data_IF_621194485078
#
_entry.id   IF_621194485078
#
_cell.length_a   1.000
_cell.length_b   1.000
_cell.length_c   1.000
_cell.angle_alpha   90.00
_cell.angle_beta   90.00
_cell.angle_gamma   90.00
#
_symmetry.space_group_name_H-M   'P 1'
#
loop_
_entity.id
_entity.type
_entity.pdbx_description
1 polymer ?
#
# COMPACT_ATOMS: atom_id res chain seq x y z
N UNK A 1 0.29 -18.83 -19.20
CA UNK A 1 -0.47 -17.63 -19.44
C UNK A 1 -1.85 -17.47 -19.20
N UNK A 2 -2.13 -16.54 -18.38
CA UNK A 2 -3.38 -16.64 -18.12
C UNK A 2 -4.16 -16.16 -18.45
N UNK A 3 -5.44 -16.68 -18.32
CA UNK A 3 -6.85 -16.44 -19.18
C UNK A 3 -7.23 -14.94 -19.00
N UNK A 4 -6.89 -14.07 -17.63
CA UNK A 4 -7.01 -12.66 -17.73
C UNK A 4 -6.31 -11.70 -18.56
N UNK A 5 -5.15 -12.35 -19.32
CA UNK A 5 -4.62 -11.52 -20.29
C UNK A 5 -5.95 -11.42 -21.62
N UNK A 6 -6.42 -12.20 -21.85
CA UNK A 6 -6.95 -12.59 -22.93
C UNK A 6 -8.43 -11.92 -23.12
N UNK A 7 -9.14 -11.56 -21.99
CA UNK A 7 -10.06 -10.63 -21.74
C UNK A 7 -9.80 -9.14 -21.83
N UNK A 8 -9.11 -8.30 -21.27
CA UNK A 8 -8.89 -7.40 -21.75
C UNK A 8 -8.69 -6.87 -23.39
N UNK A 9 -8.33 -7.56 -23.89
CA UNK A 9 -8.33 -6.99 -25.77
C UNK A 9 -9.45 -7.15 -26.56
N UNK A 10 -10.66 -7.54 -26.08
CA UNK A 10 -12.19 -7.48 -26.55
C UNK A 10 -13.54 -6.70 -25.87
N UNK A 11 -12.82 -5.36 -25.00
CA UNK A 11 -13.81 -4.59 -24.49
C UNK A 11 -13.97 -3.38 -25.45
N UNK A 12 -12.78 -2.64 -26.58
CA UNK A 12 -12.90 -1.69 -26.58
C UNK A 12 -12.98 -1.76 -27.84
N UNK A 13 -14.56 -1.74 -28.17
CA UNK A 13 -15.24 -1.79 -29.72
C UNK A 13 -17.09 -1.18 -29.63
N UNK A 14 -17.20 -0.21 -29.86
CA UNK A 14 -18.46 0.50 -30.17
C UNK A 14 -18.91 0.74 -28.57
N UNK A 15 -19.34 1.98 -28.84
CA UNK A 15 -20.41 2.97 -29.32
C UNK A 15 -20.23 4.34 -29.00
N UNK A 16 -19.84 5.38 -30.04
CA UNK A 16 -19.90 6.95 -29.72
C UNK A 16 -21.27 7.43 -29.70
N UNK A 17 -21.71 7.88 -28.88
CA UNK A 17 -22.94 8.60 -28.76
C UNK A 17 -22.58 10.11 -27.92
N UNK A 18 -22.86 11.40 -29.24
CA UNK A 18 -22.41 12.70 -29.19
C UNK A 18 -23.66 12.90 -28.30
N UNK A 19 -23.41 13.76 -27.85
CA UNK A 19 -24.38 14.63 -26.59
C UNK A 19 -23.90 15.94 -26.67
N UNK A 20 -23.96 16.85 -27.48
CA UNK A 20 -22.61 18.28 -27.58
C UNK A 20 -23.86 19.38 -26.80
N UNK A 21 -22.94 19.86 -25.59
CA UNK A 21 -22.97 20.75 -24.72
C UNK A 21 -21.69 21.58 -24.98
N UNK A 22 -21.96 22.56 -26.29
CA UNK A 22 -20.78 23.68 -26.15
C UNK A 22 -21.29 24.94 -25.05
N UNK A 23 -20.34 24.71 -24.14
CA UNK A 23 -20.56 25.93 -23.17
C UNK A 23 -19.03 26.51 -23.73
N UNK A 24 -18.77 27.74 -24.33
CA UNK A 24 -17.99 28.81 -24.82
C UNK A 24 -17.51 29.35 -23.89
N UNK A 25 -16.17 28.84 -23.22
CA UNK A 25 -15.28 29.19 -22.76
C UNK A 25 -14.56 30.41 -23.07
N UNK A 26 -14.08 31.14 -23.35
CA UNK A 26 -13.70 32.41 -23.68
C UNK A 26 -12.31 32.19 -23.63
N UNK A 27 -11.41 32.08 -24.70
CA UNK A 27 -9.94 32.06 -24.89
C UNK A 27 -9.69 34.01 -24.18
N UNK A 28 -10.00 33.55 -23.09
CA UNK A 28 -8.88 34.66 -22.03
C UNK A 28 -7.31 33.52 -21.48
N UNK A 29 -6.66 34.08 -22.49
CA UNK A 29 -4.74 33.48 -21.82
C UNK A 29 -4.65 34.85 -20.64
N UNK A 30 -4.95 34.22 -19.64
CA UNK A 30 -4.39 34.30 -18.21
C UNK A 30 -3.51 33.32 -18.17
N UNK A 31 -1.71 33.73 -18.44
CA UNK A 31 -1.09 33.62 -17.63
C UNK A 31 -1.43 33.27 -16.80
N UNK A 32 -1.64 31.99 -16.22
CA UNK A 32 -1.73 31.27 -14.43
C UNK A 32 -0.41 31.56 -14.11
N UNK A 33 -0.53 32.77 -12.98
CA UNK A 33 0.61 33.24 -12.11
C UNK A 33 0.60 31.67 -11.35
N UNK A 34 1.90 30.88 -11.33
CA UNK A 34 2.45 29.95 -10.71
C UNK A 34 2.47 30.77 -9.51
N UNK A 35 1.44 30.03 -8.66
CA UNK A 35 2.19 30.57 -7.23
C UNK A 35 3.02 30.36 -6.76
N UNK A 36 4.14 30.79 -7.18
CA UNK A 36 5.38 30.98 -6.08
C UNK A 36 5.77 30.22 -4.70
N UNK A 37 5.66 28.72 -4.68
CA UNK A 37 6.27 28.23 -3.47
C UNK A 37 7.07 28.85 -2.50
N UNK A 38 6.88 30.08 -1.63
CA UNK A 38 7.79 30.62 -1.01
C UNK A 38 9.16 29.75 -0.71
N UNK A 39 10.49 30.27 -0.72
CA UNK A 39 11.79 29.53 -0.28
C UNK A 39 11.47 29.12 0.82
N UNK A 40 11.48 29.60 1.65
CA UNK A 40 10.97 29.65 3.27
C UNK A 40 10.30 27.72 3.34
N UNK A 41 9.37 28.15 3.00
CA UNK A 41 8.41 26.85 3.09
C UNK A 41 8.66 25.84 2.43
N UNK A 42 9.66 25.90 1.60
CA UNK A 42 10.35 24.52 0.73
C UNK A 42 11.37 23.99 2.22
N UNK A 43 12.38 25.23 2.49
CA UNK A 43 13.24 24.96 3.45
C UNK A 43 12.33 24.20 5.26
N UNK A 44 11.37 24.73 5.20
CA UNK A 44 11.05 23.83 6.55
C UNK A 44 10.24 22.64 5.68
N UNK A 45 9.78 22.08 4.88
CA UNK A 45 9.27 21.14 4.50
C UNK A 45 10.63 20.12 4.43
N UNK A 46 11.84 20.72 3.78
CA UNK A 46 13.08 19.88 3.49
C UNK A 46 13.59 19.57 5.09
N UNK A 47 13.58 20.75 5.96
CA UNK A 47 14.15 20.40 7.31
C UNK A 47 13.58 19.30 8.01
N UNK A 48 12.12 18.91 7.40
CA UNK A 48 11.11 18.21 8.42
C UNK A 48 11.66 16.61 8.47
N UNK A 49 11.60 16.61 9.48
CA UNK A 49 11.53 14.69 9.83
C UNK A 49 10.62 13.91 9.24
N UNK A 50 10.78 13.28 8.52
CA UNK A 50 9.87 12.20 8.10
C UNK A 50 8.74 11.95 8.64
N UNK A 51 8.75 11.09 9.98
CA UNK A 51 8.02 10.90 10.97
C UNK A 51 6.66 11.83 10.79
N UNK A 52 7.17 13.50 11.13
CA UNK A 52 6.51 14.59 10.91
C UNK A 52 5.79 14.70 9.97
N UNK A 53 5.94 14.77 9.02
CA UNK A 53 5.16 14.43 7.65
C UNK A 53 4.50 13.93 7.55
N UNK A 54 4.22 12.62 8.28
CA UNK A 54 3.15 11.85 8.31
C UNK A 54 2.11 12.46 9.31
N UNK A 55 2.44 12.77 10.63
CA UNK A 55 1.69 13.56 11.79
C UNK A 55 1.03 14.48 11.51
N UNK A 56 1.77 15.79 10.85
CA UNK A 56 1.39 16.69 10.50
C UNK A 56 -0.10 16.67 9.22
N UNK A 57 -0.16 15.40 8.47
CA UNK A 57 -1.15 15.21 7.41
C UNK A 57 -2.42 15.47 8.31
N UNK A 58 -3.63 15.60 7.88
CA UNK A 58 -4.66 15.36 8.48
C UNK A 58 -5.61 14.04 7.69
N UNK A 59 -5.41 13.86 6.50
CA UNK A 59 -5.46 12.50 5.65
C UNK A 59 -5.10 11.36 6.40
N UNK A 60 -3.67 11.24 6.42
CA UNK A 60 -3.00 9.98 6.96
C UNK A 60 -3.22 9.71 8.95
N UNK A 61 -3.85 11.00 9.52
CA UNK A 61 -4.34 10.80 10.90
C UNK A 61 -5.59 10.01 10.85
N UNK A 62 -6.26 10.44 9.68
CA UNK A 62 -8.22 9.86 9.65
C UNK A 62 -8.03 8.58 9.25
N UNK A 63 -6.98 8.11 8.07
CA UNK A 63 -6.93 6.65 7.97
C UNK A 63 -6.02 6.11 9.14
N UNK A 64 -4.99 6.55 9.87
CA UNK A 64 -4.93 5.72 11.02
C UNK A 64 -5.57 5.91 11.94
N UNK A 65 -7.04 6.59 12.16
CA UNK A 65 -8.10 6.70 13.19
C UNK A 65 -9.05 5.20 12.62
N UNK A 66 -8.97 5.38 11.08
CA UNK A 66 -10.06 4.71 10.67
C UNK A 66 -9.83 3.10 11.41
N UNK A 67 -8.02 2.85 10.50
CA UNK A 67 -7.65 1.92 10.76
C UNK A 67 -7.84 1.09 12.41
N UNK A 68 -7.40 2.14 13.39
CA UNK A 68 -7.48 1.77 14.81
C UNK A 68 -8.90 1.27 15.16
N UNK A 69 -10.43 1.89 14.30
CA UNK A 69 -11.80 1.44 14.43
C UNK A 69 -11.59 0.09 13.93
N UNK A 70 -10.94 -0.24 13.04
CA UNK A 70 -10.64 -1.69 12.23
C UNK A 70 -10.78 -2.39 13.45
N UNK A 71 -9.11 -2.36 14.20
CA UNK A 71 -8.54 -2.87 15.26
C UNK A 71 -9.56 -3.30 16.56
N UNK A 72 -10.00 -2.29 16.56
CA UNK A 72 -10.91 -2.12 17.90
C UNK A 72 -11.99 -3.51 17.72
N UNK A 73 -12.19 -3.00 16.54
CA UNK A 73 -13.99 -4.45 16.00
C UNK A 73 -13.61 -5.85 16.02
N UNK A 74 -12.31 -6.04 15.92
CA UNK A 74 -11.77 -7.47 16.11
C UNK A 74 -12.43 -8.14 17.63
N UNK A 75 -13.48 -9.16 17.64
CA UNK A 75 -14.12 -9.86 18.25
C UNK A 75 -13.59 -10.85 19.21
N UNK A 76 -12.30 -11.69 17.86
CA UNK A 76 -11.46 -12.46 19.26
C UNK A 76 -10.68 -11.92 19.72
N UNK A 77 -10.23 -12.12 21.11
CA UNK A 77 -9.58 -11.23 22.07
C UNK A 77 -8.09 -11.68 22.03
N UNK A 78 -7.52 -13.27 21.07
CA UNK A 78 -6.32 -13.61 21.23
C UNK A 78 -5.89 -12.67 19.67
N UNK A 79 -6.43 -12.51 18.71
CA UNK A 79 -6.35 -12.46 17.47
C UNK A 79 -6.19 -10.67 17.55
N UNK A 80 -7.13 -10.35 18.61
CA UNK A 80 -6.77 -8.38 18.73
C UNK A 80 -5.98 -7.90 19.59
N UNK A 81 -5.71 -8.96 20.66
CA UNK A 81 -4.38 -8.70 21.39
C UNK A 81 -3.28 -8.96 20.56
N UNK A 82 -2.89 -10.03 19.86
CA UNK A 82 -1.70 -10.43 18.99
C UNK A 82 -2.02 -9.33 18.04
N UNK A 83 -2.71 -9.04 17.25
CA UNK A 83 -2.52 -7.49 16.00
C UNK A 83 -2.06 -6.01 16.97
N UNK A 84 -3.09 -5.95 17.87
CA UNK A 84 -2.10 -5.02 18.75
C UNK A 84 -1.09 -5.24 19.08
N UNK A 85 -0.46 -5.54 19.97
CA UNK A 85 1.04 -5.74 20.12
C UNK A 85 1.95 -5.52 18.56
N UNK A 86 1.35 -6.37 17.20
CA UNK A 86 2.32 -6.04 17.01
C UNK A 86 2.68 -4.69 15.99
N UNK A 87 1.13 -3.92 16.02
CA UNK A 87 1.17 -2.84 15.35
C UNK A 87 1.83 -1.64 16.39
N UNK A 88 1.49 -1.85 17.27
CA UNK A 88 1.92 -0.66 18.52
C UNK A 88 3.12 -0.64 19.18
N UNK A 89 3.71 -1.93 19.03
CA UNK A 89 5.37 -2.41 19.34
C UNK A 89 5.97 -2.93 18.23
N UNK A 90 6.24 -2.59 16.82
CA UNK A 90 6.73 -3.33 15.81
C UNK A 90 8.14 -4.00 16.48
N UNK A 91 8.00 -5.08 16.64
CA UNK A 91 9.69 -6.15 17.17
C UNK A 91 9.22 -7.39 16.73
N UNK A 92 10.73 -7.72 15.98
CA UNK A 92 10.95 -9.28 15.78
C UNK A 92 11.07 -9.85 16.65
N UNK A 93 11.12 -10.91 17.11
CA UNK A 93 11.06 -12.33 17.67
C UNK A 93 11.83 -13.00 17.10
N UNK A 94 12.20 -13.18 16.08
CA UNK A 94 13.10 -14.34 15.18
C UNK A 94 14.18 -13.66 14.44
N UNK A 95 14.26 -12.45 13.99
CA UNK A 95 15.02 -11.81 13.41
C UNK A 95 15.84 -10.59 14.53
N UNK A 96 16.78 -9.88 13.76
CA UNK A 96 17.55 -8.82 14.53
C UNK A 96 16.48 -7.91 15.61
N UNK A 97 16.11 -8.03 16.97
CA UNK A 97 15.05 -7.82 17.82
C UNK A 97 15.34 -6.07 18.17
N UNK A 98 16.54 -5.88 18.17
CA UNK A 98 17.49 -4.37 18.41
C UNK A 98 17.39 -3.74 16.92
N UNK A 99 16.75 -4.10 15.66
CA UNK A 99 17.14 -3.53 14.46
C UNK A 99 16.16 -1.88 14.69
N UNK A 100 16.70 -1.17 14.07
CA UNK A 100 15.95 0.20 13.82
C UNK A 100 14.62 0.35 12.49
N UNK A 101 13.24 0.72 13.39
CA UNK A 101 12.15 0.35 12.47
C UNK A 101 11.38 1.56 12.58
N UNK A 102 10.81 1.95 11.80
CA UNK A 102 9.46 2.99 11.97
C UNK A 102 8.49 2.19 12.98
N UNK A 103 7.58 3.38 13.55
CA UNK A 103 6.50 3.19 14.11
C UNK A 103 5.27 2.62 13.09
N UNK A 104 4.66 1.56 13.21
CA UNK A 104 4.18 1.18 11.99
C UNK A 104 2.89 2.56 11.64
N UNK A 105 2.58 3.31 12.33
CA UNK A 105 1.33 4.31 11.51
C UNK A 105 2.47 5.59 10.83
N UNK A 106 3.84 5.51 10.73
CA UNK A 106 4.55 5.95 10.01
C UNK A 106 5.23 5.43 8.77
N UNK A 107 5.31 4.23 8.78
CA UNK A 107 5.92 3.29 7.48
C UNK A 107 5.26 3.42 6.43
N UNK A 108 5.85 3.29 5.01
CA UNK A 108 5.57 2.92 4.01
C UNK A 108 5.15 2.00 3.43
N UNK A 109 4.24 1.82 2.43
CA UNK A 109 3.40 0.69 2.29
C UNK A 109 4.60 -0.29 0.88
N UNK A 110 5.17 0.48 0.26
CA UNK A 110 6.47 0.47 -0.75
C UNK A 110 7.30 0.45 -0.60
N UNK A 111 8.26 -0.33 -1.10
CA UNK A 111 9.95 -0.10 -0.89
C UNK A 111 10.55 0.24 -2.01
N UNK A 112 9.92 0.86 -3.12
CA UNK A 112 10.31 2.16 -4.33
C UNK A 112 8.88 3.29 -5.08
N UNK A 113 9.39 3.64 -5.59
CA UNK A 113 7.98 4.78 -6.52
C UNK A 113 6.81 3.92 -6.92
N UNK A 114 6.07 4.15 -6.17
CA UNK A 114 4.44 2.92 -6.35
C UNK A 114 3.75 3.42 -5.48
N UNK A 115 3.08 2.50 -5.70
CA UNK A 115 1.96 2.47 -4.47
C UNK A 115 2.36 2.88 -3.16
N UNK A 116 1.41 3.98 -2.26
CA UNK A 116 1.45 4.29 -1.20
C UNK A 116 3.45 4.77 -0.60
N UNK A 117 3.74 5.33 -1.44
CA UNK A 117 5.57 5.21 -1.19
C UNK A 117 5.49 6.83 -0.20
N UNK A 118 5.24 6.63 0.57
CA UNK A 118 4.94 7.99 1.59
C UNK A 118 5.16 7.48 2.52
N UNK A 119 5.49 8.60 4.00
CA UNK A 119 5.04 8.35 4.99
C UNK A 119 4.00 7.91 5.61
N UNK A 120 3.50 7.00 6.16
CA UNK A 120 2.63 6.68 6.74
C UNK A 120 1.53 6.24 5.87
N UNK A 121 1.89 5.53 4.63
CA UNK A 121 1.31 4.71 3.45
C UNK A 121 1.09 3.46 3.81
N UNK A 122 1.66 2.95 5.06
CA UNK A 122 1.22 1.48 5.72
C UNK A 122 0.04 1.07 6.39
N UNK A 123 -0.90 2.29 6.46
CA UNK A 123 -1.68 2.43 7.43
C UNK A 123 -3.01 2.68 6.24
N UNK A 124 -2.33 3.24 5.43
CA UNK A 124 -3.31 3.53 4.61
C UNK A 124 -4.08 2.50 3.53
N UNK A 125 -3.06 1.82 3.34
CA UNK A 125 -2.71 0.43 2.22
C UNK A 125 -3.69 -0.30 2.96
N UNK A 126 -3.55 -0.54 3.92
CA UNK A 126 -4.04 -1.24 5.03
C UNK A 126 -5.55 -0.87 5.07
N UNK A 127 -6.02 0.10 5.44
CA UNK A 127 -7.49 0.74 5.42
C UNK A 127 -8.14 0.24 4.18
N UNK A 128 -7.59 0.95 2.69
CA UNK A 128 -8.55 0.29 1.62
C UNK A 128 -8.13 -1.09 1.07
N UNK A 129 -7.76 -1.66 1.60
CA UNK A 129 -7.09 -3.31 1.42
C UNK A 129 -8.73 -4.11 2.40
N UNK A 130 -8.86 -3.40 3.49
CA UNK A 130 -9.66 -3.60 4.37
C UNK A 130 -11.14 -3.16 4.00
N UNK A 131 -11.46 -2.21 3.74
CA UNK A 131 -12.69 -0.90 2.70
C UNK A 131 -13.25 -2.38 1.98
N UNK A 132 -11.95 -2.52 0.84
CA UNK A 132 -12.50 -3.55 -0.56
C UNK A 132 -12.91 -5.16 0.02
N UNK A 133 -12.18 -5.92 0.96
CA UNK A 133 -12.41 -7.11 1.78
C UNK A 133 -14.15 -7.03 2.08
N UNK A 134 -14.41 -5.99 3.01
CA UNK A 134 -15.52 -6.04 4.11
C UNK A 134 -16.45 -5.51 2.82
N UNK A 135 -16.44 -4.64 1.80
CA UNK A 135 -17.32 -4.49 0.86
C UNK A 135 -17.63 -5.70 -0.12
N UNK A 136 -17.06 -6.19 -0.08
CA UNK A 136 -17.25 -7.59 -1.23
C UNK A 136 -17.86 -8.89 0.14
N UNK A 137 -17.78 -8.67 1.01
CA UNK A 137 -18.30 -9.57 2.35
C UNK A 137 -19.72 -9.07 2.17
N UNK A 138 -20.07 -7.73 2.62
CA UNK A 138 -21.29 -6.94 2.36
C UNK A 138 -22.21 -7.03 1.32
N UNK A 139 -21.77 -6.86 -0.03
CA UNK A 139 -22.40 -7.48 -1.46
C UNK A 139 -22.28 -8.70 -1.54
N UNK A 140 -21.56 -9.66 -0.77
CA UNK A 140 -22.10 -11.58 -0.92
C UNK A 140 -23.40 -11.46 0.15
N UNK A 141 -22.97 -10.96 1.06
CA UNK A 141 -24.02 -11.35 1.92
C UNK A 141 -25.49 -10.94 1.69
N UNK A 142 -25.50 -9.47 1.31
CA UNK A 142 -26.72 -8.88 0.13
C UNK A 142 -27.25 -9.67 -0.56
N UNK A 143 -26.39 -10.11 -1.32
CA UNK A 143 -27.08 -11.08 -3.13
C UNK A 143 -27.12 -12.45 -2.53
N UNK A 144 -26.40 -12.39 -1.51
CA UNK A 144 -26.73 -14.45 -1.66
C UNK A 144 -28.09 -14.73 -0.22
N UNK A 145 -27.70 -13.90 0.85
CA UNK A 145 -28.33 -14.03 2.14
C UNK A 145 -27.16 -14.68 3.31
N UNK A 146 -25.96 -15.25 2.48
CA UNK A 146 -25.38 -15.63 3.51
C UNK A 146 -24.18 -14.70 4.22
N UNK A 147 -24.18 -15.04 5.67
CA UNK A 147 -23.27 -14.05 6.59
C UNK A 147 -22.00 -14.89 7.39
N UNK A 148 -21.49 -15.78 6.38
CA UNK A 148 -20.26 -16.55 7.11
C UNK A 148 -18.74 -15.98 6.78
N UNK A 149 -18.75 -14.95 6.61
CA UNK A 149 -17.11 -14.15 6.45
C UNK A 149 -16.70 -14.12 7.50
N UNK A 150 -15.57 -14.20 7.92
CA UNK A 150 -14.87 -13.98 9.38
C UNK A 150 -14.09 -12.48 8.77
N UNK A 151 -14.66 -11.74 9.43
CA UNK A 151 -14.26 -10.52 9.46
C UNK A 151 -13.06 -9.76 10.44
N UNK A 152 -13.08 -10.31 11.41
CA UNK A 152 -11.78 -10.11 12.67
C UNK A 152 -10.62 -11.04 11.77
N UNK A 153 -10.97 -12.32 11.15
CA UNK A 153 -9.84 -12.70 10.01
C UNK A 153 -9.47 -11.77 8.94
N UNK A 154 -10.28 -11.06 8.39
CA UNK A 154 -9.99 -9.87 7.49
C UNK A 154 -9.21 -8.78 7.55
N UNK A 155 -9.57 -8.14 8.67
CA UNK A 155 -8.97 -7.01 9.19
C UNK A 155 -7.33 -7.30 9.90
N UNK A 156 -7.31 -8.34 10.48
CA UNK A 156 -6.12 -8.72 11.40
C UNK A 156 -4.69 -9.21 9.70
N UNK A 157 -5.61 -10.08 8.97
CA UNK A 157 -4.37 -10.72 7.61
C UNK A 157 -4.16 -9.03 7.07
N UNK A 158 -5.17 -8.11 6.44
CA UNK A 158 -4.70 -7.07 5.59
C UNK A 158 -4.29 -6.19 6.67
N UNK A 159 -4.42 -5.77 8.08
CA UNK A 159 -3.57 -5.05 8.48
C UNK A 159 -1.87 -5.79 8.52
N UNK A 160 -1.80 -7.31 8.67
CA UNK A 160 -0.25 -7.42 9.28
C UNK A 160 0.20 -7.67 7.66
N UNK A 161 -0.63 -8.17 6.34
CA UNK A 161 0.55 -8.57 5.78
C UNK A 161 1.74 -7.88 5.04
N UNK A 162 1.60 -6.75 5.38
CA UNK A 162 2.84 -6.19 4.83
C UNK A 162 3.31 -5.11 6.50
N UNK A 163 2.90 -5.88 7.33
CA UNK A 163 3.55 -5.35 8.61
C UNK A 163 5.21 -5.45 8.73
N UNK A 164 6.40 -6.32 8.13
CA UNK A 164 7.59 -6.06 8.08
C UNK A 164 8.30 -4.91 7.20
N UNK A 165 7.33 -4.19 6.51
CA UNK A 165 7.61 -3.33 6.28
C UNK A 165 8.17 -1.76 7.26
N UNK A 166 7.60 -2.20 8.28
CA UNK A 166 8.41 -1.26 9.32
C UNK A 166 9.81 -1.21 9.23
N UNK A 167 10.55 -1.93 8.29
CA UNK A 167 11.83 -1.92 8.73
C UNK A 167 12.17 -1.30 6.91
N UNK A 168 11.36 -0.97 6.69
CA UNK A 168 11.49 0.11 5.32
C UNK A 168 12.19 1.05 5.77
N UNK A 169 13.31 1.57 6.13
CA UNK A 169 13.93 3.11 6.02
C UNK A 169 14.23 3.89 5.39
N UNK A 170 13.94 5.10 5.81
CA UNK A 170 13.92 6.51 4.84
C UNK A 170 15.87 6.93 5.13
N UNK A 171 16.70 6.93 3.92
CA UNK A 171 17.42 7.00 3.85
C UNK A 171 18.05 8.47 3.49
N UNK A 172 18.13 9.48 4.38
CA UNK A 172 18.83 11.03 4.64
C UNK A 172 19.27 11.57 2.85
N UNK A 173 20.20 10.35 3.14
CA UNK A 173 21.14 10.94 1.79
C UNK A 173 21.03 10.97 0.77
N UNK A 174 20.20 9.61 0.60
CA UNK A 174 19.46 9.68 -0.66
C UNK A 174 18.33 9.75 -1.24
N UNK A 175 17.33 10.02 -0.13
CA UNK A 175 15.89 10.55 -0.09
C UNK A 175 15.12 8.97 -0.74
N UNK A 176 15.58 7.73 -0.53
CA UNK A 176 15.24 6.27 -0.82
C UNK A 176 14.70 5.72 0.36
N UNK A 177 14.08 4.99 -0.07
CA UNK A 177 13.82 4.00 0.80
C UNK A 177 14.98 2.39 1.04
N UNK A 178 15.56 2.49 2.28
CA UNK A 178 16.73 1.20 2.57
C UNK A 178 15.98 0.09 3.61
N UNK A 179 16.19 -1.02 2.48
CA UNK A 179 16.07 -2.20 3.83
C UNK A 179 17.36 -2.21 4.40
N UNK A 180 17.37 -2.86 5.48
CA UNK A 180 18.66 -3.25 6.58
C UNK A 180 19.02 -4.72 6.06
N UNK A 181 20.42 -4.90 5.64
CA UNK A 181 21.23 -5.64 5.18
C UNK A 181 20.85 -7.38 5.65
N UNK A 182 20.32 -7.20 6.82
CA UNK A 182 19.75 -8.22 7.42
C UNK A 182 18.31 -8.92 7.13
N UNK A 183 17.71 -7.57 6.40
CA UNK A 183 16.47 -7.83 5.92
C UNK A 183 16.66 -9.21 4.42
N UNK A 184 15.90 -10.44 4.57
CA UNK A 184 15.81 -11.12 3.45
C UNK A 184 15.61 -10.66 2.22
N UNK A 185 17.03 -10.56 1.35
CA UNK A 185 16.52 -10.00 0.01
C UNK A 185 15.59 -10.79 -0.45
N UNK A 186 15.05 -10.29 -2.03
CA UNK A 186 13.84 -10.75 -2.50
C UNK A 186 13.92 -12.34 -2.86
N UNK A 187 13.34 -13.25 -2.31
CA UNK A 187 13.34 -14.40 -2.42
C UNK A 187 13.61 -14.98 -3.75
N UNK A 188 14.53 -14.27 -4.46
CA UNK A 188 14.97 -14.79 -5.93
C UNK A 188 15.98 -13.97 -6.55
N UNK A 189 17.03 -13.88 -5.66
CA UNK A 189 18.80 -13.36 -6.40
C UNK A 189 19.57 -14.48 -6.01
N UNK A 190 20.43 -14.02 -6.71
CA UNK A 190 20.87 -16.09 -7.74
C UNK A 190 21.83 -16.59 -6.67
N UNK A 191 21.80 -16.26 -5.54
CA UNK A 191 21.52 -17.66 -4.27
C UNK A 191 19.90 -17.62 -3.50
N UNK A 192 19.32 -16.99 -3.87
CA UNK A 192 17.63 -17.47 -2.82
C UNK A 192 17.28 -17.87 -3.74
N UNK A 193 16.19 -19.19 -2.93
CA UNK A 193 15.42 -20.10 -3.82
C UNK A 193 14.45 -19.22 -4.76
N UNK A 194 15.32 -19.07 -6.14
CA UNK A 194 14.43 -18.66 -7.30
C UNK A 194 13.04 -18.87 -7.72
N UNK A 195 12.25 -20.14 -6.50
CA UNK A 195 10.92 -20.41 -6.39
C UNK A 195 9.68 -18.89 -5.93
N UNK A 196 10.45 -18.23 -5.34
CA UNK A 196 9.26 -17.19 -4.07
C UNK A 196 9.42 -15.82 -4.73
N UNK A 197 9.37 -16.23 -6.45
CA UNK A 197 8.98 -14.54 -7.09
C UNK A 197 8.15 -13.73 -6.84
N UNK A 198 7.00 -14.22 -5.99
CA UNK A 198 6.11 -13.71 -5.63
C UNK A 198 5.59 -13.05 -3.99
N UNK A 199 6.57 -13.55 -3.29
CA UNK A 199 6.60 -13.32 -1.79
C UNK A 199 7.98 -12.59 -1.80
N UNK A 200 7.99 -11.00 -1.75
CA UNK A 200 8.76 -10.15 -0.79
C UNK A 200 9.50 -10.82 0.46
N UNK A 201 10.63 -10.62 0.48
CA UNK A 201 11.09 -10.73 1.98
C UNK A 201 10.54 -10.72 2.95
N UNK A 202 9.85 -9.34 3.06
CA UNK A 202 8.48 -8.91 3.81
C UNK A 202 7.47 -10.33 4.37
N UNK A 203 6.99 -10.81 3.49
CA UNK A 203 5.91 -11.99 3.46
C UNK A 203 6.50 -13.30 4.86
N UNK A 204 7.37 -13.18 4.53
CA UNK A 204 8.46 -14.48 5.16
C UNK A 204 8.42 -14.40 6.29
N UNK A 205 8.82 -12.77 6.92
CA UNK A 205 9.17 -12.26 8.22
C UNK A 205 7.94 -12.36 9.33
N UNK A 206 6.97 -11.84 8.42
CA UNK A 206 5.42 -11.64 8.76
C UNK A 206 4.79 -13.21 9.03
N UNK A 207 4.79 -14.07 8.00
CA UNK A 207 4.44 -15.64 8.24
C UNK A 207 5.15 -16.00 9.40
N UNK A 208 6.39 -16.16 9.22
CA UNK A 208 7.45 -16.56 10.75
C UNK A 208 6.85 -15.92 12.27
N UNK A 209 6.72 -14.21 11.92
CA UNK A 209 6.47 -13.77 13.13
C UNK A 209 5.07 -14.44 13.94
N UNK A 210 3.62 -14.53 12.70
CA UNK A 210 3.02 -14.98 13.48
C UNK A 210 2.61 -16.52 14.06
N UNK A 211 3.69 -17.33 13.12
CA UNK A 211 3.51 -18.51 14.06
C UNK A 211 4.49 -18.40 14.81
N UNK A 212 5.70 -17.42 15.26
CA UNK A 212 6.09 -17.91 16.41
C UNK A 212 5.74 -16.95 17.62
N UNK A 213 4.29 -16.37 17.29
CA UNK A 213 3.54 -15.30 18.27
C UNK A 213 2.13 -16.40 18.59
N UNK A 214 2.07 -17.37 18.25
CA UNK A 214 1.41 -18.35 18.39
C UNK A 214 -0.24 -17.67 17.33
N UNK A 215 -0.30 -17.04 16.20
CA UNK A 215 -1.18 -16.78 15.44
C UNK A 215 -2.11 -18.04 15.12
N UNK A 216 -3.16 -18.37 14.96
CA UNK A 216 -4.37 -19.02 14.79
C UNK A 216 -3.82 -19.43 13.02
N UNK A 217 -4.22 -20.98 13.05
CA UNK A 217 -3.45 -21.26 11.45
C UNK A 217 -4.08 -20.46 10.25
N UNK A 218 -5.44 -19.92 10.56
CA UNK A 218 -6.49 -19.43 9.77
C UNK A 218 -5.73 -18.29 9.19
N UNK A 219 -5.45 -17.14 10.31
CA UNK A 219 -5.24 -15.92 10.24
C UNK A 219 -3.34 -16.46 9.93
N UNK A 220 -2.66 -16.88 9.96
CA UNK A 220 -1.39 -17.01 9.16
C UNK A 220 -1.29 -17.50 7.53
N UNK A 221 -2.36 -18.11 7.14
CA UNK A 221 -3.06 -18.37 5.96
C UNK A 221 -3.18 -17.06 5.00
N UNK A 222 -4.84 -16.72 5.72
CA UNK A 222 -5.10 -15.65 5.22
C UNK A 222 -4.21 -14.07 5.24
N UNK A 223 -2.96 -14.07 5.90
CA UNK A 223 -2.19 -13.36 5.75
C UNK A 223 -1.03 -13.91 4.62
N UNK A 224 -1.15 -14.75 4.40
CA UNK A 224 -0.08 -14.88 3.22
C UNK A 224 -1.01 -15.23 2.16
N UNK A 225 -2.46 -15.67 2.04
CA UNK A 225 -2.79 -15.05 0.76
C UNK A 225 -3.18 -14.09 0.35
N UNK A 226 -2.78 -12.78 0.65
CA UNK A 226 -2.11 -11.46 0.37
C UNK A 226 -1.28 -11.94 -0.69
N UNK A 227 -0.56 -12.63 -0.51
CA UNK A 227 0.82 -12.57 -1.23
C UNK A 227 1.26 -13.67 -2.55
N UNK A 228 0.22 -14.65 -2.24
CA UNK A 228 0.22 -15.85 -2.64
C UNK A 228 -1.16 -16.31 -2.96
N UNK A 229 -1.58 -16.51 -3.98
CA UNK A 229 -2.91 -16.99 -4.29
C UNK A 229 -3.17 -18.71 -3.95
N UNK A 230 -4.06 -18.64 -2.92
CA UNK A 230 -4.71 -19.94 -2.10
C UNK A 230 -6.10 -21.01 -2.84
N UNK A 231 -5.61 -20.39 -4.21
CA UNK A 231 -6.98 -21.29 -4.74
C UNK A 231 -6.40 -22.08 -5.86
N UNK A 232 -5.73 -21.41 -6.67
CA UNK A 232 -4.78 -22.17 -7.87
C UNK A 232 -3.96 -23.03 -7.80
N UNK A 233 -2.69 -22.38 -7.26
CA UNK A 233 -1.90 -23.28 -6.73
C UNK A 233 -0.97 -23.40 -5.60
N UNK A 234 -1.77 -24.22 -4.92
CA UNK A 234 -1.58 -24.27 -3.00
C UNK A 234 -0.09 -24.99 -3.18
N UNK A 235 -0.42 -25.98 -4.07
CA UNK A 235 1.61 -26.11 -3.64
C UNK A 235 2.86 -25.90 -4.64
N UNK A 236 1.96 -25.21 -5.99
CA UNK A 236 3.07 -24.72 -7.48
C UNK A 236 2.13 -23.44 -8.16
N UNK A 237 3.07 -23.03 -8.43
CA UNK A 237 2.17 -21.80 -9.56
C UNK A 237 3.79 -21.85 -10.52
N UNK A 238 3.02 -22.22 -11.94
CA UNK A 238 3.81 -21.76 -12.88
C UNK A 238 5.46 -22.67 -13.09
N UNK A 239 5.19 -23.99 -12.14
CA UNK A 239 6.25 -24.78 -11.99
C UNK A 239 6.97 -24.51 -11.02
N UNK A 240 6.56 -23.17 -9.99
CA UNK A 240 7.16 -23.00 -8.96
C UNK A 240 6.60 -23.60 -7.16
N UNK A 241 7.39 -23.72 -6.32
CA UNK A 241 6.29 -24.10 -4.65
C UNK A 241 5.59 -22.77 -4.51
N UNK A 242 4.44 -22.58 -4.67
CA UNK A 242 3.15 -22.22 -4.07
C UNK A 242 3.02 -22.06 -2.16
N UNK A 243 1.82 -21.64 -1.97
CA UNK A 243 1.37 -21.37 -0.61
C UNK A 243 1.68 -22.34 0.53
N UNK A 244 1.90 -23.50 -0.06
CA UNK A 244 2.33 -24.79 1.24
C UNK A 244 3.81 -24.41 1.47
N UNK A 245 4.74 -24.45 0.42
CA UNK A 245 5.69 -24.51 0.70
C UNK A 245 6.40 -22.67 1.23
N UNK A 246 5.73 -21.75 1.18
CA UNK A 246 5.73 -20.39 1.87
C UNK A 246 5.44 -20.40 3.25
N UNK A 247 4.44 -21.52 3.71
CA UNK A 247 4.12 -21.62 5.02
C UNK A 247 5.03 -22.79 5.42
N UNK A 248 5.80 -23.95 5.03
CA UNK A 248 6.68 -24.59 5.74
C UNK A 248 8.02 -23.59 5.72
N UNK A 249 8.57 -22.68 4.52
CA UNK A 249 9.82 -21.54 5.08
C UNK A 249 9.86 -21.38 5.73
N UNK A 250 8.26 -20.59 6.43
CA UNK A 250 8.30 -19.44 7.66
C UNK A 250 8.26 -20.76 8.55
N UNK A 251 7.40 -21.43 8.77
CA UNK A 251 7.63 -22.38 10.13
C UNK A 251 9.12 -22.73 10.39
N UNK A 252 10.06 -22.93 9.68
CA UNK A 252 11.10 -23.35 9.29
C UNK A 252 11.93 -22.14 10.10
N UNK A 253 11.92 -21.03 9.83
CA UNK A 253 12.40 -19.56 9.74
C UNK A 253 11.92 -19.44 11.47
N UNK A 254 10.60 -19.86 11.80
CA UNK A 254 9.80 -19.96 13.37
C UNK A 254 10.77 -20.35 13.92
N UNK A 255 11.01 -21.94 14.01
CA UNK A 255 11.18 -23.15 14.39
C UNK A 255 10.14 -23.81 14.57
N UNK A 256 8.56 -23.61 14.06
CA UNK A 256 7.82 -24.09 14.27
C UNK A 256 7.22 -25.14 13.52
N UNK A 257 6.14 -26.25 13.96
CA UNK A 257 5.39 -26.91 12.74
C UNK A 257 4.73 -26.22 11.75
N UNK A 258 5.45 -26.73 10.31
CA UNK A 258 4.92 -26.56 8.95
C UNK A 258 2.96 -26.43 9.03
N UNK A 259 2.67 -25.13 8.90
CA UNK A 259 0.97 -24.97 8.72
C UNK A 259 0.91 -25.59 6.91
N UNK A 260 -0.27 -26.37 7.28
CA UNK A 260 -0.33 -27.08 5.74
C UNK A 260 -2.18 -26.42 5.51
N UNK A 261 -1.93 -26.05 3.93
CA UNK A 261 -3.80 -25.81 3.35
C UNK A 261 -4.05 -26.80 3.41
N UNK A 262 -5.52 -26.87 3.61
CA UNK A 262 -6.12 -27.84 3.60
C UNK A 262 -7.03 -27.64 1.90
N UNK A 263 -7.11 -28.39 1.06
CA UNK A 263 -8.03 -27.40 -0.12
C UNK A 263 -9.40 -27.76 0.09
N UNK A 264 -9.80 -28.46 1.23
CA UNK A 264 -11.09 -28.51 0.98
C UNK A 264 -11.29 -27.77 2.02
N UNK A 265 -11.11 -27.04 2.68
CA UNK A 265 -11.25 -26.06 3.41
C UNK A 265 -11.25 -24.61 3.06
N UNK A 266 -11.31 -23.94 1.90
CA UNK A 266 -11.07 -22.76 1.31
C UNK A 266 -11.88 -21.75 1.97
N UNK A 267 -11.38 -20.88 2.68
CA UNK A 267 -12.28 -19.64 3.36
C UNK A 267 -12.04 -18.74 2.20
N UNK A 268 -13.56 -17.84 1.87
CA UNK A 268 -13.57 -16.73 1.69
C UNK A 268 -13.15 -15.74 1.29
N UNK A 269 -12.08 -15.48 2.51
CA UNK A 269 -11.42 -14.56 3.10
C UNK A 269 -10.51 -14.66 2.55
N UNK A 270 -9.62 -15.73 1.93
CA UNK A 270 -8.41 -15.65 1.57
C UNK A 270 -8.99 -15.11 -0.03
N UNK A 271 -9.86 -15.76 -0.37
CA UNK A 271 -10.12 -14.98 -1.74
C UNK A 271 -10.34 -13.06 -1.77
N UNK A 272 -10.54 -12.32 -1.00
CA UNK A 272 -11.29 -11.30 -0.79
C UNK A 272 -9.83 -11.05 -0.46
N UNK A 273 -9.16 -11.21 0.40
CA UNK A 273 -7.84 -10.49 0.64
C UNK A 273 -6.56 -10.84 -0.12
N UNK A 274 -6.48 -11.60 -1.03
CA UNK A 274 -5.50 -11.63 -2.37
C UNK A 274 -6.02 -10.24 -3.47
N UNK A 275 -7.89 -10.42 -3.54
CA UNK A 275 -7.68 -9.85 -4.49
C UNK A 275 -7.96 -8.29 -3.72
N UNK A 276 -7.95 -8.12 -2.81
CA UNK A 276 -7.79 -6.71 -2.44
C UNK A 276 -6.66 -6.13 -2.43
N UNK A 277 -5.43 -7.16 -2.12
CA UNK A 277 -4.13 -6.45 -2.10
C UNK A 277 -3.87 -6.22 -3.38
N UNK A 278 -4.70 -7.69 -4.63
CA UNK A 278 -4.12 -7.31 -5.96
C UNK A 278 -4.64 -5.38 -6.26
N UNK A 279 -5.68 -4.78 -5.65
CA UNK A 279 -5.50 -3.51 -6.12
C UNK A 279 -4.08 -2.20 -5.74
N UNK A 280 -3.13 -2.83 -5.71
CA UNK A 280 -1.88 -2.27 -5.24
C UNK A 280 -0.89 -2.29 -7.34
N UNK A 281 -1.51 -2.91 -7.93
CA UNK A 281 -1.20 -2.57 -9.17
C UNK A 281 -2.01 -1.98 -10.35
N UNK A 282 -2.91 -1.45 -9.23
CA UNK A 282 -3.31 0.45 -10.28
C UNK A 282 -2.46 1.38 -9.21
N UNK A 283 -2.50 0.84 -7.73
CA UNK A 283 -1.87 2.59 -7.28
C UNK A 283 -0.61 2.34 -7.78
N UNK A 284 0.09 0.91 -8.33
CA UNK A 284 1.54 1.30 -8.39
C UNK A 284 1.92 1.91 -9.64
N UNK A 285 1.31 0.41 -10.48
CA UNK A 285 1.49 1.36 -12.56
C UNK A 285 1.07 2.64 -13.26
N UNK A 286 -0.20 3.06 -12.23
CA UNK A 286 -1.29 3.90 -12.68
C UNK A 286 -1.05 4.92 -12.03
N UNK A 287 -1.99 5.55 -10.49
CA UNK A 287 -1.81 6.51 -9.92
C UNK A 287 -0.30 6.99 -9.62
N UNK A 288 -0.01 5.80 -8.61
CA UNK A 288 1.22 6.11 -8.19
C UNK A 288 2.38 6.67 -9.03
N UNK A 289 3.16 5.73 -9.71
CA UNK A 289 4.43 5.99 -11.06
C UNK A 289 3.82 7.73 -11.33
N UNK A 290 2.76 8.08 -11.78
CA UNK A 290 2.32 9.34 -12.51
C UNK A 290 2.57 10.55 -11.29
N UNK A 291 1.92 10.33 -10.57
CA UNK A 291 2.08 11.10 -8.75
C UNK A 291 3.46 11.22 -8.65
N UNK A 292 4.22 10.59 -8.36
CA UNK A 292 5.87 10.42 -8.24
C UNK A 292 6.43 11.10 -9.39
N UNK A 293 6.14 11.24 -10.33
CA UNK A 293 6.76 11.49 -12.03
C UNK A 293 6.17 13.34 -11.94
N UNK A 294 5.07 13.57 -11.64
CA UNK A 294 3.90 15.19 -11.74
C UNK A 294 5.18 15.57 -10.24
N UNK A 295 5.74 15.05 -9.31
CA UNK A 295 5.96 15.74 -8.27
C UNK A 295 7.68 16.09 -8.51
N UNK A 296 8.66 15.12 -9.45
CA UNK A 296 9.52 15.57 -10.04
C UNK A 296 9.38 16.55 -10.92
N UNK A 297 8.50 16.72 -11.44
CA UNK A 297 8.53 17.76 -12.42
C UNK A 297 8.23 18.76 -11.65
N UNK A 298 7.29 19.11 -10.33
CA UNK A 298 7.18 20.29 -9.71
C UNK A 298 8.18 20.43 -8.84
N UNK A 299 9.32 19.44 -8.03
CA UNK A 299 10.42 19.91 -8.03
C UNK A 299 11.89 20.15 -8.61
N UNK A 300 11.70 19.87 -10.01
CA UNK A 300 11.89 20.98 -11.25
C UNK A 300 12.06 22.46 -11.40
N UNK A 301 10.61 22.29 -11.46
CA UNK A 301 9.98 23.66 -12.00
C UNK A 301 10.25 24.65 -10.71
N UNK A 302 10.85 23.84 -9.33
CA UNK A 302 11.19 24.95 -8.47
C UNK A 302 12.82 25.30 -8.33
N UNK A 303 13.50 25.03 -9.28
CA UNK A 303 14.58 24.58 -9.20
C UNK A 303 15.37 23.73 -8.69
N UNK A 304 15.12 22.56 -8.35
CA UNK A 304 15.79 21.40 -7.61
C UNK A 304 15.84 20.16 -8.33
N UNK A 305 17.13 19.60 -8.36
CA UNK A 305 17.00 18.13 -9.19
C UNK A 305 16.09 17.46 -8.69
N UNK A 306 15.92 16.58 -9.97
CA UNK A 306 14.43 15.84 -9.54
C UNK A 306 14.48 14.67 -9.36
N UNK A 307 16.05 14.24 -9.39
CA UNK A 307 16.58 13.03 -8.48
C UNK A 307 17.30 13.12 -7.36
N UNK A 308 16.96 14.29 -7.06
CA UNK A 308 17.97 14.47 -5.40
C UNK A 308 16.68 13.75 -4.33
N UNK A 309 17.45 13.78 -3.00
CA UNK A 309 17.13 13.94 -2.19
C UNK A 309 15.80 14.52 -1.72
N UNK A 310 15.97 15.75 -2.25
CA UNK A 310 15.18 17.21 -1.40
C UNK A 310 13.88 16.79 -2.93
N UNK A 311 13.97 16.63 -3.81
CA UNK A 311 12.79 16.03 -4.21
C UNK A 311 12.21 14.93 -3.91
N UNK A 312 12.59 13.81 -3.65
CA UNK A 312 12.00 12.93 -3.17
C UNK A 312 11.24 12.98 -1.78
N UNK A 313 11.52 14.04 -0.83
CA UNK A 313 11.06 14.32 0.07
C UNK A 313 10.01 15.33 0.03
N UNK A 314 10.03 16.17 -1.19
CA UNK A 314 8.82 16.81 -1.60
C UNK A 314 7.42 16.77 -1.52
N UNK A 315 8.02 15.05 -2.68
CA UNK A 315 7.00 14.40 -3.05
C UNK A 315 6.57 13.75 -1.83
N UNK A 316 7.12 13.09 -0.81
CA UNK A 316 6.94 12.43 -0.01
C UNK A 316 5.53 13.63 1.22
N UNK A 317 5.88 14.65 1.21
CA UNK A 317 5.35 15.54 1.82
C UNK A 317 3.78 15.82 1.21
N UNK A 318 3.64 16.06 -0.38
CA UNK A 318 2.74 16.04 -1.25
C UNK A 318 2.08 15.01 -1.21
N UNK A 319 2.26 13.90 -1.26
CA UNK A 319 1.53 12.47 -1.28
C UNK A 319 1.01 11.93 -0.09
N UNK A 320 1.53 12.42 0.93
CA UNK A 320 0.97 12.01 2.15
C UNK A 320 -0.18 12.55 2.57
N UNK A 321 -0.78 13.84 1.74
CA UNK A 321 -1.48 14.74 1.83
C UNK A 321 -2.51 14.67 0.82
N UNK A 322 -2.37 14.19 -0.82
CA UNK A 322 -3.10 14.37 -1.42
C UNK A 322 -3.23 12.91 -2.03
N UNK A 323 -3.03 12.04 -1.96
CA UNK A 323 -2.60 10.81 -2.78
C UNK A 323 -2.42 10.11 -3.90
N UNK A 324 -1.91 9.76 -4.15
CA UNK A 324 -1.57 9.09 -5.66
C UNK A 324 -3.16 8.72 -6.30
N UNK A 325 -4.06 8.53 -5.55
CA UNK A 325 -5.61 8.26 -6.36
C UNK A 325 -5.89 9.55 -6.38
N UNK A 326 -5.72 10.48 -5.78
CA UNK A 326 -6.40 11.76 -5.66
C UNK A 326 -6.04 12.72 -7.21
N UNK A 327 -4.67 12.61 -7.25
CA UNK A 327 -3.76 13.49 -7.75
C UNK A 327 -4.50 12.54 -9.51
N UNK A 328 -4.04 11.57 -9.69
CA UNK A 328 -4.41 10.67 -10.92
C UNK A 328 -5.99 11.11 -11.49
N UNK A 329 -7.20 11.01 -10.19
CA UNK A 329 -8.63 11.31 -10.76
C UNK A 329 -8.77 12.54 -10.98
N UNK A 330 -7.69 13.69 -10.69
CA UNK A 330 -7.99 15.20 -11.15
C UNK A 330 -7.27 14.69 -12.36
N UNK A 331 -6.38 14.55 -12.84
CA UNK A 331 -5.78 14.33 -14.18
C UNK A 331 -6.63 13.64 -15.31
N UNK A 332 -7.70 12.37 -14.75
CA UNK A 332 -8.34 11.90 -15.57
C UNK A 332 -9.37 13.02 -15.73
N UNK A 333 -10.14 13.35 -14.82
CA UNK A 333 -11.27 14.73 -14.95
C UNK A 333 -10.65 15.78 -15.40
N UNK A 334 -9.55 16.30 -15.80
CA UNK A 334 -9.20 17.30 -16.55
C UNK A 334 -9.05 16.79 -17.98
N UNK A 335 -9.45 15.69 -18.49
CA UNK A 335 -8.88 15.11 -19.69
C UNK A 335 -7.53 15.15 -20.26
N UNK A 336 -6.87 14.29 -19.12
CA UNK A 336 -5.75 13.86 -19.17
C UNK A 336 -4.77 14.95 -19.15
N UNK A 337 -5.05 16.25 -18.72
CA UNK A 337 -4.05 17.76 -18.83
C UNK A 337 -3.18 17.02 -17.16
N UNK A 338 -2.00 17.06 -17.50
CA UNK A 338 -0.94 17.07 -16.24
C UNK A 338 -0.42 18.30 -15.98
N UNK A 339 -0.81 19.38 -16.26
CA UNK A 339 -0.41 20.95 -16.03
C UNK A 339 -1.99 20.66 -14.67
N UNK A 340 -2.64 20.03 -14.19
CA UNK A 340 -3.55 20.09 -13.39
C UNK A 340 -3.30 19.25 -11.57
N UNK A 341 -2.59 18.08 -12.06
CA UNK A 341 -1.99 17.70 -10.84
C UNK A 341 -1.02 17.90 -10.45
N UNK A 342 -0.07 18.52 -11.48
CA UNK A 342 1.35 19.51 -11.05
C UNK A 342 0.52 20.76 -9.99
N UNK A 343 -0.24 21.94 -10.84
CA UNK A 343 -1.06 22.81 -9.82
C UNK A 343 -1.59 22.21 -8.31
N UNK A 344 -2.02 21.27 -8.62
CA UNK A 344 -2.35 20.82 -7.01
C UNK A 344 -1.27 19.98 -5.92
N UNK A 345 -0.35 19.79 -6.63
CA UNK A 345 0.94 19.19 -5.83
C UNK A 345 1.95 20.68 -4.71
N UNK A 346 1.55 21.58 -6.01
CA UNK A 346 2.21 23.08 -6.11
C UNK A 346 1.37 23.67 -5.09
N UNK A 347 0.00 23.89 -4.75
CA UNK A 347 -0.89 24.13 -3.83
C UNK A 347 -0.72 23.76 -2.21
N UNK A 348 -0.13 21.54 -2.20
CA UNK A 348 -0.49 21.61 -1.26
C UNK A 348 1.03 21.87 -0.33
N UNK A 349 1.75 21.99 -1.08
CA UNK A 349 3.23 22.51 -0.88
C UNK A 349 3.69 23.83 -0.66
N UNK A 350 2.58 24.93 -0.89
CA UNK A 350 2.50 26.07 -0.72
C UNK A 350 1.19 26.11 0.69
N UNK A 351 0.20 25.47 0.59
CA UNK A 351 -0.62 25.35 2.09
C UNK A 351 -0.97 23.69 2.08
N UNK A 352 -0.73 23.24 3.10
CA UNK A 352 -0.40 22.02 3.19
C UNK A 352 -2.22 21.57 3.72
N UNK A 353 -3.41 22.53 4.05
CA UNK A 353 -4.41 22.37 3.90
C UNK A 353 -5.23 22.68 2.74
N UNK A 354 -4.47 23.35 1.86
CA UNK A 354 -5.46 23.76 0.73
C UNK A 354 -5.91 22.62 -0.50
N UNK A 355 -5.89 21.35 0.02
CA UNK A 355 -6.87 20.12 -0.45
C UNK A 355 -6.92 19.15 0.29
N UNK A 356 -6.54 18.78 1.77
CA UNK A 356 -6.85 17.95 2.23
C UNK A 356 -8.24 17.38 2.03
N UNK A 357 -8.23 16.15 2.17
CA UNK A 357 -9.79 15.83 1.82
C UNK A 357 -10.47 15.93 2.94
N UNK A 358 -12.05 16.32 2.91
CA UNK A 358 -12.38 16.45 4.19
C UNK A 358 -12.79 14.86 4.77
N UNK A 359 -12.57 14.85 6.26
CA UNK A 359 -12.61 13.73 7.45
C UNK A 359 -14.40 13.38 6.43
N UNK A 360 -15.20 12.21 6.10
CA UNK A 360 -16.26 11.97 6.29
C UNK A 360 -16.96 11.05 7.15
#
# INVERSE_FOLDING_TARGET
MCLITLLCRRIFSTAALAAGLAMSLGAGGAAAQTAEVPAKRIEEILAMPVERIAETSAWIRTQSERLRGYLNSIKDPKIKALVLDMVNTPRSTIFNAGAERNAFWFAPAAGGPGHHYYPGGLPVHAVENIDISLGWADAIAKVHGVENTNRDIIIAALTLHDWAKVWYLWDAASGTIKRPDWFPAYWGGEQGVAKWRWMGGHGAIVYAELMKRGAPPELVIATAAAHVDPFWDIDKVDGKEGLNAALAEAAKLAGMPAIKVDPAKRMAEWWMIVYSDGSWSYSHFIAGQFAHNWARDVAKDLGIDPKSAQASKLAYFALSRISDFKLYSMYQAAGFDAAVPKRAILAVLKDSAALEVPAR
#
